data_IF_497962888613
#
_entry.id   IF_497962888613
#
_cell.length_a   1.000
_cell.length_b   1.000
_cell.length_c   1.000
_cell.angle_alpha   90.00
_cell.angle_beta   90.00
_cell.angle_gamma   90.00
#
_symmetry.space_group_name_H-M   'P 1'
#
loop_
_entity.id
_entity.type
_entity.pdbx_description
1 polymer ?
#
# COMPACT_ATOMS: atom_id res chain seq x y z
N UNK A 1 2.96 5.69 31.74
CA UNK A 1 3.99 4.75 31.52
C UNK A 1 3.33 3.80 30.27
N UNK A 2 4.17 3.82 28.96
CA UNK A 2 3.33 3.03 27.63
C UNK A 2 4.38 1.84 27.87
N UNK A 3 3.67 1.32 27.64
CA UNK A 3 4.73 -0.61 27.46
C UNK A 3 4.00 -0.85 26.08
N UNK A 4 4.84 -0.37 25.39
CA UNK A 4 4.22 -0.87 23.53
C UNK A 4 5.60 -1.84 23.44
N UNK A 5 5.71 -2.91 24.09
CA UNK A 5 6.06 -3.80 23.96
C UNK A 5 6.14 -4.89 23.38
N UNK A 6 6.76 -5.62 22.11
CA UNK A 6 6.24 -6.81 21.68
C UNK A 6 4.81 -7.23 20.75
N UNK A 7 5.15 -6.80 19.33
CA UNK A 7 4.02 -7.39 18.53
C UNK A 7 4.59 -7.29 17.23
N UNK A 8 5.93 -7.14 17.08
CA UNK A 8 6.97 -7.23 15.96
C UNK A 8 7.45 -8.59 16.16
N UNK A 9 7.60 -9.11 15.00
CA UNK A 9 8.12 -10.64 14.66
C UNK A 9 6.98 -11.56 14.52
N UNK A 10 6.67 -12.25 13.37
CA UNK A 10 5.77 -13.51 12.69
C UNK A 10 4.87 -12.91 12.26
N UNK A 11 4.85 -13.19 10.76
CA UNK A 11 3.90 -12.68 10.11
C UNK A 11 3.75 -11.24 8.99
N UNK A 12 4.74 -11.56 7.55
CA UNK A 12 4.55 -10.37 6.78
C UNK A 12 2.83 -9.73 7.11
N UNK A 13 2.11 -8.92 7.26
CA UNK A 13 1.19 -8.71 6.74
C UNK A 13 0.41 -9.07 5.16
N UNK A 14 1.18 -8.88 4.50
CA UNK A 14 0.79 -9.67 3.27
C UNK A 14 -0.13 -11.28 3.71
N UNK A 15 0.26 -12.21 4.77
CA UNK A 15 0.02 -13.25 4.49
C UNK A 15 -1.63 -13.57 5.15
N UNK A 16 -1.77 -12.40 6.16
CA UNK A 16 -2.85 -12.34 6.84
C UNK A 16 -4.26 -12.75 5.86
N UNK A 17 -4.18 -12.20 5.07
CA UNK A 17 -5.37 -12.35 4.15
C UNK A 17 -5.47 -12.74 2.71
N UNK A 18 -4.76 -14.29 2.76
CA UNK A 18 -4.31 -14.79 1.39
C UNK A 18 -4.92 -15.72 1.35
N UNK A 19 -6.20 -16.39 2.07
CA UNK A 19 -7.08 -17.11 1.72
C UNK A 19 -8.68 -16.70 1.90
N UNK A 20 -8.97 -15.52 1.86
CA UNK A 20 -9.98 -15.10 1.15
C UNK A 20 -10.81 -14.69 0.04
N UNK A 21 -11.97 -14.32 -0.06
CA UNK A 21 -12.92 -13.48 -1.07
C UNK A 21 -12.33 -11.92 -0.74
N UNK A 22 -11.72 -11.35 -2.01
CA UNK A 22 -10.84 -10.18 -1.77
C UNK A 22 -12.06 -9.19 -1.56
N UNK A 23 -11.90 -8.33 -0.70
CA UNK A 23 -13.18 -7.63 -0.18
C UNK A 23 -12.48 -5.82 -0.61
N UNK A 24 -13.21 -5.59 -1.28
CA UNK A 24 -13.37 -4.23 -2.30
C UNK A 24 -14.37 -3.49 -2.17
N UNK A 25 -14.31 -1.99 -1.88
CA UNK A 25 -14.69 -1.00 -1.51
C UNK A 25 -14.26 -0.10 -2.27
N UNK A 26 -15.42 0.92 -2.86
CA UNK A 26 -15.02 2.13 -2.99
C UNK A 26 -15.32 3.57 -1.87
N UNK A 27 -14.49 4.29 -1.69
CA UNK A 27 -14.58 5.12 -0.67
C UNK A 27 -14.20 6.70 -1.08
N UNK A 28 -14.90 7.78 -0.17
CA UNK A 28 -14.23 8.79 -0.88
C UNK A 28 -13.74 9.24 0.08
N UNK A 29 -12.30 10.19 -0.27
CA UNK A 29 -11.31 10.47 0.69
C UNK A 29 -11.81 11.56 1.62
N UNK A 30 -11.51 11.99 2.84
CA UNK A 30 -11.24 13.12 3.25
C UNK A 30 -11.87 14.79 2.68
N UNK A 31 -11.25 14.00 1.31
CA UNK A 31 -10.79 15.68 0.51
C UNK A 31 -11.71 15.79 -1.07
N UNK A 32 -12.57 14.87 -0.71
CA UNK A 32 -13.69 14.53 -2.04
C UNK A 32 -13.13 13.70 -3.00
N UNK A 33 -11.70 12.92 -2.82
CA UNK A 33 -11.14 12.72 -4.05
C UNK A 33 -11.64 10.62 -3.69
N UNK A 34 -12.10 10.13 -4.52
CA UNK A 34 -12.45 8.01 -4.77
C UNK A 34 -11.15 7.51 -4.37
N UNK A 35 -11.41 6.89 -3.60
CA UNK A 35 -10.28 5.49 -3.40
C UNK A 35 -10.83 4.49 -3.65
N UNK A 36 -9.98 3.69 -3.89
CA UNK A 36 -10.65 1.85 -3.80
C UNK A 36 -10.01 1.18 -2.56
N UNK A 37 -10.37 0.69 -1.79
CA UNK A 37 -9.79 0.03 -0.67
C UNK A 37 -10.12 -1.46 -1.03
N UNK A 38 -9.14 -2.18 -0.74
CA UNK A 38 -8.71 -3.38 -0.78
C UNK A 38 -8.22 -4.48 0.33
N UNK A 39 -9.11 -5.05 1.17
CA UNK A 39 -8.81 -5.65 2.09
C UNK A 39 -8.13 -4.84 3.18
N UNK A 40 -9.04 -3.94 3.25
CA UNK A 40 -8.89 -2.57 4.29
C UNK A 40 -7.50 -1.92 3.84
N UNK A 41 -7.10 -1.97 2.60
CA UNK A 41 -5.87 -0.62 2.22
C UNK A 41 -6.34 -0.31 1.14
N UNK A 42 -5.88 1.28 1.61
CA UNK A 42 -6.51 2.26 0.65
C UNK A 42 -5.54 2.66 -0.28
N UNK A 43 -6.40 2.38 -2.24
CA UNK A 43 -5.55 2.73 -3.10
C UNK A 43 -6.40 4.31 -3.38
N UNK A 44 -5.41 4.78 -4.45
CA UNK A 44 -5.68 6.32 -5.15
C UNK A 44 -5.04 6.26 -6.72
N UNK A 45 -5.89 6.36 -7.29
CA UNK A 45 -5.80 6.75 -8.75
C UNK A 45 -4.84 7.37 -9.36
N UNK A 46 -3.90 6.26 -9.69
CA UNK A 46 -2.71 6.79 -10.21
C UNK A 46 -2.80 7.21 -11.98
N UNK A 47 -3.30 6.42 -12.90
CA UNK A 47 -3.32 6.79 -13.76
C UNK A 47 -4.29 6.59 -14.28
N UNK A 48 -4.85 6.33 -16.38
CA UNK A 48 -6.19 5.72 -16.49
C UNK A 48 -5.22 5.62 -17.84
N UNK A 49 -6.15 4.64 -18.29
CA UNK A 49 -5.33 4.50 -19.95
C UNK A 49 -6.20 3.70 -20.54
N UNK A 50 -6.75 4.01 -21.86
CA UNK A 50 -7.88 2.92 -22.18
C UNK A 50 -9.03 2.96 -21.16
N UNK A 51 -9.72 1.79 -21.04
CA UNK A 51 -10.31 0.88 -20.32
C UNK A 51 -10.15 0.84 -19.18
N UNK A 52 -8.79 0.47 -18.69
CA UNK A 52 -7.58 0.27 -17.73
C UNK A 52 -7.74 1.40 -16.95
N UNK A 53 -7.89 1.43 -15.00
CA UNK A 53 -7.23 2.20 -14.02
C UNK A 53 -6.32 1.68 -13.18
N UNK A 54 -5.08 2.55 -13.38
CA UNK A 54 -4.39 1.70 -12.23
C UNK A 54 -4.75 2.69 -11.07
N UNK A 55 -4.77 1.88 -10.27
CA UNK A 55 -4.27 2.09 -8.66
C UNK A 55 -2.75 2.17 -7.73
N UNK A 56 -2.82 2.97 -7.10
CA UNK A 56 -1.93 3.05 -6.43
C UNK A 56 -2.06 2.85 -4.60
N UNK A 57 -1.05 2.43 -3.76
CA UNK A 57 -1.59 2.75 -2.26
C UNK A 57 -1.36 4.01 -1.76
N UNK A 58 -1.49 4.38 -1.09
CA UNK A 58 -1.86 5.84 -0.87
C UNK A 58 -0.68 6.13 0.10
N UNK A 59 -0.28 5.06 0.97
CA UNK A 59 1.39 5.02 1.31
C UNK A 59 2.37 5.20 0.61
N UNK A 60 2.13 5.15 -0.99
CA UNK A 60 3.36 4.75 -1.83
C UNK A 60 4.39 5.57 -1.56
N UNK A 61 3.44 7.33 -1.64
CA UNK A 61 4.85 8.61 -1.16
C UNK A 61 5.40 8.79 0.16
N UNK A 62 4.84 7.84 1.02
CA UNK A 62 4.71 8.53 2.57
C UNK A 62 5.88 7.48 3.03
N UNK A 63 6.27 6.15 2.29
CA UNK A 63 6.40 4.80 3.10
C UNK A 63 7.21 3.88 1.86
N UNK A 64 6.94 4.56 0.69
CA UNK A 64 7.92 3.66 -0.92
C UNK A 64 6.74 2.32 -0.47
N UNK A 65 5.59 1.88 -0.54
CA UNK A 65 4.39 1.13 -0.86
C UNK A 65 4.79 0.57 -2.07
N UNK A 66 4.53 -0.40 -2.36
CA UNK A 66 4.71 -0.53 -3.73
C UNK A 66 3.91 -1.46 -4.23
N UNK A 67 2.45 -1.93 -3.24
CA UNK A 67 1.22 -2.16 -3.64
C UNK A 67 0.23 -1.53 -4.82
N UNK A 68 -0.09 -2.32 -5.34
CA UNK A 68 -1.03 -1.97 -7.16
C UNK A 68 -1.87 -2.78 -7.18
N UNK A 69 -2.37 -1.96 -7.82
CA UNK A 69 -3.90 -2.92 -8.54
C UNK A 69 -4.48 -2.19 -9.74
N UNK A 70 -5.41 -2.54 -10.29
CA UNK A 70 -5.97 -2.09 -11.80
C UNK A 70 -7.47 -2.52 -11.84
N UNK A 71 -8.12 -1.68 -12.21
CA UNK A 71 -9.31 -2.02 -12.58
C UNK A 71 -9.82 -1.61 -14.20
N UNK A 72 -10.80 -2.91 -14.73
CA UNK A 72 -10.97 -3.00 -15.91
C UNK A 72 -12.27 -2.72 -16.08
N UNK A 73 -13.23 -1.51 -16.94
CA UNK A 73 -13.83 -1.24 -17.65
C UNK A 73 -14.29 -2.40 -18.44
N UNK A 74 -16.02 -2.71 -18.67
CA UNK A 74 -16.27 -3.73 -19.52
C UNK A 74 -15.99 -3.27 -21.33
N UNK A 75 -15.96 -3.45 -21.99
CA UNK A 75 -15.85 -3.12 -23.43
C UNK A 75 -17.03 -1.80 -24.22
N UNK A 76 -18.28 -2.20 -23.90
CA UNK A 76 -19.65 -1.42 -23.73
C UNK A 76 -19.56 -0.47 -23.11
N UNK A 77 -18.39 0.54 -22.44
CA UNK A 77 -18.32 1.38 -21.90
C UNK A 77 -17.33 2.15 -22.00
N UNK A 78 -16.27 1.85 -23.31
CA UNK A 78 -15.40 2.60 -23.31
C UNK A 78 -15.00 4.09 -23.83
N UNK A 79 -16.07 4.38 -24.04
CA UNK A 79 -16.44 5.81 -24.24
C UNK A 79 -16.63 7.01 -23.23
N UNK A 80 -16.61 6.21 -21.85
CA UNK A 80 -17.38 6.79 -20.27
C UNK A 80 -16.20 7.76 -19.85
N UNK A 81 -16.99 9.44 -19.20
CA UNK A 81 -16.44 10.29 -18.77
C UNK A 81 -15.48 10.02 -17.88
N UNK A 82 -14.19 10.78 -16.81
CA UNK A 82 -13.50 10.92 -15.51
C UNK A 82 -14.58 10.32 -14.66
N UNK A 83 -15.81 9.86 -14.38
CA UNK A 83 -16.66 9.64 -13.49
C UNK A 83 -17.63 8.33 -13.11
N UNK A 84 -16.79 7.58 -14.45
CA UNK A 84 -17.65 6.29 -14.44
C UNK A 84 -16.61 5.41 -14.21
N UNK A 85 -15.30 5.61 -13.83
CA UNK A 85 -14.38 4.78 -13.41
C UNK A 85 -14.62 4.57 -11.67
N UNK A 86 -15.64 4.54 -11.24
CA UNK A 86 -15.65 4.99 -9.57
C UNK A 86 -16.78 3.69 -9.37
N UNK A 87 -17.45 2.71 -10.48
CA UNK A 87 -18.48 2.09 -10.20
C UNK A 87 -18.24 0.96 -9.72
N UNK A 88 -18.76 0.23 -8.47
CA UNK A 88 -18.34 -1.28 -7.97
C UNK A 88 -18.80 -2.42 -8.97
N UNK A 89 -19.32 -2.41 -10.45
CA UNK A 89 -19.25 -3.43 -11.16
C UNK A 89 -17.88 -3.67 -11.78
N UNK A 90 -17.14 -3.04 -11.80
CA UNK A 90 -15.81 -2.76 -12.75
C UNK A 90 -14.85 -4.04 -12.13
N UNK A 91 -14.34 -4.79 -12.58
CA UNK A 91 -13.46 -6.15 -11.78
C UNK A 91 -11.91 -5.48 -12.11
N UNK A 92 -11.99 -6.17 -10.65
CA UNK A 92 -10.48 -5.54 -9.77
C UNK A 92 -9.86 -6.83 -9.57
N UNK A 93 -8.12 -6.22 -10.26
CA UNK A 93 -7.35 -7.13 -10.49
C UNK A 93 -5.91 -6.63 -9.56
N UNK A 94 -5.48 -6.94 -8.65
CA UNK A 94 -4.28 -7.33 -7.85
C UNK A 94 -2.84 -7.37 -9.14
N UNK A 95 -2.33 -6.15 -8.73
CA UNK A 95 -0.69 -6.33 -9.74
C UNK A 95 0.07 -6.14 -8.74
N UNK A 96 0.18 -5.89 -7.39
CA UNK A 96 0.86 -6.02 -6.74
C UNK A 96 0.49 -6.09 -4.80
N UNK A 97 0.53 -6.91 -3.89
CA UNK A 97 -0.55 -7.14 -2.96
C UNK A 97 1.03 -6.65 -2.20
N UNK A 98 1.98 -6.52 -2.24
CA UNK A 98 3.40 -6.43 -1.22
C UNK A 98 3.16 -4.93 -0.37
N UNK A 99 2.74 -5.06 0.48
CA UNK A 99 2.79 -4.18 1.55
C UNK A 99 3.93 -4.16 2.25
N UNK A 100 4.21 -3.16 2.68
CA UNK A 100 5.70 -2.81 3.32
C UNK A 100 4.97 -1.81 5.17
N UNK A 101 3.76 -2.03 5.38
CA UNK A 101 3.19 -1.56 6.34
C UNK A 101 1.32 -2.03 6.40
N UNK A 102 1.45 -1.82 7.96
CA UNK A 102 0.12 -1.78 8.19
C UNK A 102 -1.09 -0.72 7.54
N UNK A 103 -2.37 -1.29 8.11
CA UNK A 103 -3.25 -0.66 7.35
C UNK A 103 -3.46 0.66 8.39
N UNK A 104 -3.37 1.83 7.50
CA UNK A 104 -2.69 3.44 8.21
C UNK A 104 -4.24 3.83 7.56
N UNK A 105 -5.52 3.96 8.54
CA UNK A 105 -6.58 4.49 7.77
C UNK A 105 -6.49 6.33 8.50
N UNK A 106 -5.81 6.30 9.54
CA UNK A 106 -5.53 7.73 9.92
C UNK A 106 -4.69 9.13 8.96
N UNK A 107 -5.21 10.27 9.24
CA UNK A 107 -4.40 11.31 8.53
C UNK A 107 -3.17 11.38 8.62
N UNK A 108 -2.18 11.42 7.79
CA UNK A 108 -0.88 12.09 8.16
C UNK A 108 -1.14 13.32 8.35
N UNK A 109 -0.39 14.17 9.23
CA UNK A 109 -0.22 15.25 9.47
C UNK A 109 0.54 16.26 8.52
N UNK A 110 -0.30 17.46 8.30
CA UNK A 110 0.41 18.41 7.44
C UNK A 110 1.50 18.78 7.52
N UNK A 111 2.96 18.86 6.49
CA UNK A 111 4.07 18.92 6.27
C UNK A 111 4.91 17.91 6.51
N UNK A 112 4.27 16.86 7.29
CA UNK A 112 5.42 15.45 7.78
C UNK A 112 5.77 14.91 6.54
N UNK A 113 5.73 14.81 5.46
CA UNK A 113 5.97 14.23 4.24
C UNK A 113 7.89 13.92 4.39
N UNK A 114 8.25 15.04 4.12
CA UNK A 114 9.89 14.78 4.82
C UNK A 114 10.48 13.95 5.30
N UNK A 115 10.15 14.38 6.67
CA UNK A 115 10.13 13.77 7.74
C UNK A 115 10.19 12.17 8.19
N UNK A 116 8.64 11.92 7.40
CA UNK A 116 8.39 10.63 7.23
C UNK A 116 9.82 9.89 6.17
N UNK A 117 9.78 10.02 5.08
CA UNK A 117 10.94 9.96 3.91
C UNK A 117 12.12 9.60 4.69
N UNK A 118 12.53 10.65 5.24
CA UNK A 118 13.69 10.74 5.94
C UNK A 118 14.00 9.68 6.98
N UNK A 119 13.06 9.29 8.12
CA UNK A 119 12.72 8.20 8.55
C UNK A 119 12.84 6.74 8.08
N UNK A 120 12.21 7.10 7.07
CA UNK A 120 11.90 5.28 6.57
C UNK A 120 13.30 5.26 5.58
N UNK A 121 13.77 6.49 5.39
CA UNK A 121 15.07 5.62 4.66
C UNK A 121 16.58 5.79 5.76
N UNK A 122 16.32 5.80 6.98
CA UNK A 122 17.34 6.10 7.95
C UNK A 122 17.18 4.26 8.66
N UNK A 123 15.67 3.89 8.62
CA UNK A 123 14.91 2.89 9.24
C UNK A 123 15.94 1.71 8.34
N UNK A 124 15.84 1.92 6.70
CA UNK A 124 16.84 0.85 5.61
C UNK A 124 17.99 0.61 5.68
N UNK A 125 18.54 2.16 6.48
CA UNK A 125 19.99 1.97 6.37
C UNK A 125 20.74 1.34 7.09
N UNK A 126 19.70 1.11 8.64
CA UNK A 126 19.96 0.80 9.68
C UNK A 126 19.61 -0.74 9.97
N UNK A 127 18.49 -1.18 9.49
CA UNK A 127 18.47 -2.86 8.96
C UNK A 127 19.53 -2.87 7.93
N UNK A 128 20.40 -2.61 7.07
CA UNK A 128 21.14 -3.30 6.39
C UNK A 128 22.31 -2.99 7.13
N UNK A 129 22.56 -1.88 8.04
CA UNK A 129 24.21 -2.19 8.70
C UNK A 129 24.04 -3.32 9.59
N UNK A 130 22.90 -3.73 10.32
CA UNK A 130 22.72 -4.29 11.46
C UNK A 130 22.07 -6.03 10.64
N UNK A 131 22.15 -5.92 9.45
CA UNK A 131 22.29 -7.01 8.15
C UNK A 131 23.65 -8.03 8.69
N UNK A 132 24.29 -6.70 7.75
CA UNK A 132 26.01 -6.72 7.15
C UNK A 132 26.92 -6.79 8.57
N UNK A 133 26.36 -6.65 9.61
CA UNK A 133 26.88 -6.88 10.95
C UNK A 133 26.57 -8.24 11.63
N UNK A 134 25.78 -8.75 11.37
CA UNK A 134 25.58 -10.13 11.90
C UNK A 134 25.84 -11.20 10.88
N UNK A 135 26.44 -11.02 9.13
CA UNK A 135 27.47 -11.66 8.47
C UNK A 135 28.60 -11.53 8.86
N UNK A 136 29.29 -10.58 9.54
CA UNK A 136 30.46 -10.51 10.17
C UNK A 136 30.93 -11.16 10.98
N UNK A 137 29.76 -11.79 11.90
CA UNK A 137 29.91 -12.31 12.68
C UNK A 137 29.93 -13.64 12.50
N UNK A 138 28.82 -13.96 11.99
CA UNK A 138 28.96 -15.48 11.47
C UNK A 138 29.90 -16.44 10.55
N UNK A 139 30.91 -15.38 10.17
CA UNK A 139 32.20 -15.60 9.13
C UNK A 139 33.43 -15.81 10.39
N UNK A 140 33.59 -15.45 11.40
CA UNK A 140 34.29 -15.68 12.55
C UNK A 140 34.38 -16.83 13.47
N UNK A 141 32.87 -17.40 12.98
CA UNK A 141 32.76 -18.96 13.44
C UNK A 141 32.74 -19.82 12.50
N UNK A 142 33.66 -20.16 12.04
CA UNK A 142 33.86 -21.34 11.12
C UNK A 142 35.60 -21.80 11.53
#
# INVERSE_FOLDING_TARGET
>A
GVKIEKLIHETSPSNIYSKGKLSIKFITSFKGSLQLCANGFPFTRHRVLGSTVYWRCVQFKALGCRARLRTRLDKNEQYMTHRNYDDASQKVEIVCDQHNHLIITERRKKGSLKDLKETSTAEIIEESILENDNLSFDQIIS
#
